data_IF_991150478386
#
_entry.id   IF_991150478386
#
_cell.length_a   1.000
_cell.length_b   1.000
_cell.length_c   1.000
_cell.angle_alpha   90.00
_cell.angle_beta   90.00
_cell.angle_gamma   90.00
#
_symmetry.space_group_name_H-M   'P 1'
#
loop_
_entity.id
_entity.type
_entity.pdbx_description
1 polymer ?
#
# COMPACT_ATOMS: atom_id res chain seq x y z
N UNK A 1 3.87 -0.86 -13.87
CA UNK A 1 3.33 -0.14 -12.75
C UNK A 1 2.86 -1.64 -11.48
N UNK A 2 4.00 -1.48 -10.62
CA UNK A 2 4.23 -2.31 -9.49
C UNK A 2 3.43 -1.94 -8.13
N UNK A 3 2.57 -2.43 -8.14
CA UNK A 3 1.02 -1.90 -7.02
C UNK A 3 1.51 -2.48 -5.75
N UNK A 4 1.77 -1.83 -4.73
CA UNK A 4 2.17 -2.49 -3.34
C UNK A 4 0.88 -1.47 -2.24
N UNK A 5 1.13 -2.93 -1.12
CA UNK A 5 0.04 -2.56 -0.33
C UNK A 5 0.65 -1.79 1.11
N UNK A 6 -0.59 -1.10 1.59
CA UNK A 6 -0.16 -0.37 2.91
C UNK A 6 -0.29 -1.70 3.85
N UNK A 7 0.74 -1.50 4.32
CA UNK A 7 1.14 -2.92 5.71
C UNK A 7 0.41 -2.09 7.17
N UNK A 8 1.10 -1.00 7.38
CA UNK A 8 0.47 -0.25 8.27
C UNK A 8 0.58 1.50 8.26
N UNK A 9 -0.26 2.19 9.07
CA UNK A 9 -0.71 3.20 8.46
C UNK A 9 0.77 4.45 8.37
N UNK A 10 0.44 4.82 7.54
CA UNK A 10 1.85 5.91 7.54
C UNK A 10 1.18 6.69 6.58
N UNK A 11 1.80 8.43 6.63
CA UNK A 11 1.67 9.61 5.91
C UNK A 11 2.59 10.14 5.65
N UNK A 12 2.22 10.60 3.98
CA UNK A 12 3.61 11.27 2.96
C UNK A 12 3.12 12.79 3.40
N UNK A 13 3.56 13.67 2.41
CA UNK A 13 3.50 14.94 2.77
C UNK A 13 2.07 15.41 1.92
N UNK A 14 1.58 14.63 1.21
CA UNK A 14 0.61 14.93 0.58
C UNK A 14 -1.07 14.19 0.93
N UNK A 15 -0.53 12.95 1.24
CA UNK A 15 -1.99 12.41 1.52
C UNK A 15 -1.78 11.60 2.84
N UNK A 16 -2.62 10.36 3.27
CA UNK A 16 -2.31 9.45 4.61
C UNK A 16 -2.81 8.46 3.77
N UNK A 17 -1.91 7.06 4.21
CA UNK A 17 -2.44 6.06 3.52
C UNK A 17 -2.51 4.83 4.70
N UNK A 18 -3.75 4.55 5.18
CA UNK A 18 -4.55 3.55 5.63
C UNK A 18 -3.91 1.84 5.20
N UNK A 19 -3.83 0.48 6.07
CA UNK A 19 -3.42 -0.56 5.83
C UNK A 19 -4.69 -1.04 5.26
N UNK A 20 -4.16 -1.78 4.02
CA UNK A 20 -4.67 -2.23 3.73
C UNK A 20 -5.25 -1.75 1.75
N UNK A 21 -4.53 -0.06 1.65
CA UNK A 21 -5.07 0.53 0.51
C UNK A 21 -3.21 0.08 -0.80
N UNK A 22 -4.16 0.30 -1.77
CA UNK A 22 -3.21 -0.10 -2.70
C UNK A 22 -2.37 1.00 -3.16
N UNK A 23 -1.18 1.60 -2.88
CA UNK A 23 -0.31 2.84 -3.48
C UNK A 23 0.16 1.95 -4.34
N UNK A 24 0.81 3.42 -5.05
CA UNK A 24 1.75 3.34 -6.59
C UNK A 24 3.34 4.09 -5.94
N UNK A 25 4.61 3.98 -6.99
CA UNK A 25 5.49 4.91 -6.32
C UNK A 25 5.05 6.10 -7.09
N UNK A 26 3.90 6.85 -7.70
CA UNK A 26 3.13 8.23 -8.10
C UNK A 26 2.56 8.73 -6.93
N UNK A 27 2.40 7.58 -5.71
CA UNK A 27 1.59 7.73 -4.50
C UNK A 27 2.16 8.08 -3.32
N UNK A 28 3.70 8.06 -3.53
CA UNK A 28 4.38 8.30 -2.55
C UNK A 28 4.89 9.79 -2.80
N UNK A 29 4.98 10.55 -2.11
CA UNK A 29 5.51 12.04 -2.23
C UNK A 29 6.19 12.47 -1.19
N UNK A 30 7.69 12.25 -1.17
CA UNK A 30 8.16 12.69 -0.30
C UNK A 30 9.83 12.11 0.01
N UNK A 31 10.86 12.35 0.83
CA UNK A 31 12.35 12.22 1.00
C UNK A 31 12.65 10.10 1.21
N UNK A 32 11.25 9.43 0.94
CA UNK A 32 11.18 7.80 1.40
C UNK A 32 10.84 7.77 0.42
N UNK A 33 11.54 6.34 -0.89
CA UNK A 33 11.22 6.03 -1.80
C UNK A 33 9.99 4.39 -1.47
N UNK A 34 9.20 3.98 -2.60
CA UNK A 34 8.45 2.71 -2.20
C UNK A 34 9.94 1.79 -0.93
N UNK A 35 11.08 1.81 -1.69
CA UNK A 35 11.62 0.64 -1.52
C UNK A 35 11.96 0.88 -0.05
N UNK A 36 12.24 2.05 0.63
CA UNK A 36 12.39 2.21 1.85
C UNK A 36 11.52 1.92 3.04
N UNK A 37 10.32 2.59 2.36
CA UNK A 37 8.91 1.93 2.86
C UNK A 37 8.91 0.63 3.37
N UNK A 38 9.42 0.18 2.00
CA UNK A 38 9.24 -1.32 2.01
C UNK A 38 10.06 -2.18 3.14
N UNK A 39 11.26 -1.48 3.53
CA UNK A 39 11.87 -1.92 4.57
C UNK A 39 12.00 -1.47 5.82
N UNK A 40 10.94 -0.40 6.22
CA UNK A 40 10.45 0.07 7.23
C UNK A 40 9.14 -0.67 7.51
N UNK A 41 8.40 -1.72 6.36
CA UNK A 41 7.32 -2.30 6.75
C UNK A 41 6.16 -1.60 6.74
N UNK A 42 6.25 -0.68 6.34
CA UNK A 42 5.12 0.32 5.85
C UNK A 42 4.43 0.11 5.15
N UNK A 43 4.64 -0.88 4.20
CA UNK A 43 4.78 -0.93 2.33
C UNK A 43 5.02 -2.22 2.40
N UNK A 44 3.98 -3.67 1.80
CA UNK A 44 4.31 -4.51 1.13
C UNK A 44 4.63 -4.62 0.04
N UNK A 45 5.80 -5.34 -0.60
CA UNK A 45 5.71 -5.62 -1.92
C UNK A 45 4.81 -6.21 -2.57
N UNK A 46 4.31 -6.27 -3.96
CA UNK A 46 2.96 -6.46 -4.74
C UNK A 46 3.01 -8.52 -4.12
N UNK A 47 2.25 -8.86 -3.87
CA UNK A 47 1.54 -10.16 -3.66
C UNK A 47 1.46 -10.41 -4.96
N UNK A 48 1.84 -10.71 -5.94
CA UNK A 48 2.04 -11.72 -7.37
C UNK A 48 0.70 -12.18 -7.12
N UNK A 49 0.00 -12.02 -8.24
CA UNK A 49 -1.87 -12.10 -7.83
C UNK A 49 -2.12 -13.56 -7.92
N UNK A 50 -1.82 -14.33 -6.81
CA UNK A 50 -1.92 -15.40 -6.68
C UNK A 50 -3.66 -15.05 -6.14
N UNK A 51 -4.34 -15.66 -8.02
CA UNK A 51 -5.55 -15.30 -7.22
C UNK A 51 -6.35 -16.02 -6.40
N UNK A 52 -7.33 -15.45 -5.70
CA UNK A 52 -8.38 -16.15 -4.74
C UNK A 52 -7.64 -14.86 -3.20
N UNK A 53 -9.16 -14.86 -2.85
CA UNK A 53 -10.78 -14.34 -2.54
C UNK A 53 -10.96 -13.36 -2.15
N UNK A 54 -11.90 -12.90 -2.25
CA UNK A 54 -13.18 -12.79 -1.54
C UNK A 54 -13.08 -12.45 0.25
N UNK A 55 -13.53 -10.66 0.35
CA UNK A 55 -14.63 -10.73 0.95
C UNK A 55 -15.02 -9.19 1.04
N UNK A 56 -16.05 -8.81 0.60
CA UNK A 56 -16.44 -7.84 0.98
C UNK A 56 -17.82 -7.80 1.86
N UNK A 57 -18.48 -7.79 2.62
CA UNK A 57 -19.96 -8.14 3.56
C UNK A 57 -19.88 -6.25 3.03
N UNK A 58 -21.07 -6.46 3.61
CA UNK A 58 -21.96 -5.36 4.30
C UNK A 58 -22.67 -3.87 2.61
N UNK A 59 -23.45 -4.15 1.92
CA UNK A 59 -24.37 -3.94 2.17
C UNK A 59 -25.87 -4.22 1.22
N UNK A 60 -27.06 -3.82 1.51
CA UNK A 60 -28.21 -4.57 2.56
C UNK A 60 -29.18 -5.74 2.14
#
# INVERSE_FOLDING_TARGET
>A
MDKYTVAKPFTTLTRRFAPGQEVTEADIDGALTIADLVKLGCVSAPAKPTKAAKEAPSAE
#
